data_IF_804438276679
#
_entry.id   IF_804438276679
#
_cell.length_a   1.000
_cell.length_b   1.000
_cell.length_c   1.000
_cell.angle_alpha   90.00
_cell.angle_beta   90.00
_cell.angle_gamma   90.00
#
_symmetry.space_group_name_H-M   'P 1'
#
loop_
_entity.id
_entity.type
_entity.pdbx_description
1 polymer ?
#
# COMPACT_ATOMS: atom_id res chain seq x y z
N UNK A 1 -11.04 -15.75 -43.68
CA UNK A 1 -12.54 -15.13 -43.56
C UNK A 1 -12.44 -14.30 -42.07
N UNK A 2 -13.20 -13.18 -42.96
CA UNK A 2 -12.78 -11.57 -42.34
C UNK A 2 -14.22 -11.38 -41.16
N UNK A 3 -15.37 -11.67 -41.64
CA UNK A 3 -16.49 -11.99 -41.26
C UNK A 3 -16.96 -10.39 -41.07
N UNK A 4 -16.89 -9.72 -42.72
CA UNK A 4 -17.13 -8.51 -42.69
C UNK A 4 -16.12 -7.76 -42.25
N UNK A 5 -15.16 -7.48 -41.66
CA UNK A 5 -14.28 -6.39 -41.19
C UNK A 5 -13.01 -6.15 -42.25
N UNK A 6 -12.86 -6.46 -43.28
CA UNK A 6 -11.54 -6.97 -44.13
C UNK A 6 -10.89 -7.41 -42.88
N UNK A 7 -9.48 -7.06 -43.51
CA UNK A 7 -7.82 -7.93 -43.34
C UNK A 7 -7.74 -7.21 -41.74
N UNK A 8 -7.78 -5.91 -41.71
CA UNK A 8 -7.82 -5.47 -40.55
C UNK A 8 -8.48 -4.77 -39.45
N UNK A 9 -9.85 -5.33 -39.72
CA UNK A 9 -10.91 -4.64 -38.30
C UNK A 9 -10.83 -5.60 -37.84
N UNK A 10 -11.03 -5.37 -36.40
CA UNK A 10 -11.13 -6.40 -35.01
C UNK A 10 -10.13 -7.01 -34.72
N UNK A 11 -8.76 -6.48 -34.94
CA UNK A 11 -7.46 -6.87 -34.66
C UNK A 11 -7.24 -6.12 -33.06
N UNK A 12 -7.35 -4.68 -33.35
CA UNK A 12 -7.50 -3.98 -32.14
C UNK A 12 -8.69 -3.59 -31.71
N UNK A 13 -8.49 -2.84 -30.58
CA UNK A 13 -9.56 -2.43 -29.86
C UNK A 13 -10.25 -0.70 -30.65
N UNK A 14 -9.63 -0.48 -31.90
CA UNK A 14 -10.70 1.18 -32.16
C UNK A 14 -12.04 0.68 -33.27
N UNK A 15 -11.94 -0.34 -33.84
CA UNK A 15 -13.58 -1.02 -34.26
C UNK A 15 -14.41 -1.87 -32.94
N UNK A 16 -13.54 -1.82 -31.91
CA UNK A 16 -14.64 -2.62 -30.69
C UNK A 16 -15.04 -1.54 -29.65
N UNK A 17 -14.77 -0.65 -30.25
CA UNK A 17 -15.35 0.29 -29.00
C UNK A 17 -13.68 0.81 -27.87
N UNK A 18 -12.94 0.50 -28.31
CA UNK A 18 -11.77 0.43 -26.93
C UNK A 18 -11.72 -0.26 -26.10
N UNK A 19 -10.91 0.28 -24.78
CA UNK A 19 -10.71 -0.78 -23.64
C UNK A 19 -10.72 0.12 -22.84
N UNK A 20 -10.85 -0.65 -21.36
CA UNK A 20 -11.26 0.08 -19.94
C UNK A 20 -12.45 1.13 -20.50
N UNK A 21 -12.01 2.76 -19.50
CA UNK A 21 -12.77 3.45 -19.63
C UNK A 21 -13.29 4.24 -20.69
N UNK A 22 -12.58 4.27 -21.68
CA UNK A 22 -12.82 4.96 -23.27
C UNK A 22 -14.23 4.66 -23.38
N UNK A 23 -14.63 5.77 -24.09
CA UNK A 23 -15.51 6.71 -24.42
C UNK A 23 -16.94 6.86 -23.53
N UNK A 24 -16.29 7.06 -21.56
CA UNK A 24 -17.30 7.69 -20.98
C UNK A 24 -18.09 8.61 -21.40
N UNK A 25 -17.22 9.55 -21.86
CA UNK A 25 -18.37 11.02 -22.36
C UNK A 25 -18.80 10.66 -23.95
N UNK A 26 -19.20 9.47 -24.30
CA UNK A 26 -19.30 9.29 -25.95
C UNK A 26 -20.62 7.67 -25.51
N UNK A 27 -19.97 6.97 -26.03
CA UNK A 27 -21.01 5.39 -26.55
C UNK A 27 -21.03 5.00 -24.67
N UNK A 28 -20.54 5.30 -23.95
CA UNK A 28 -20.28 4.65 -22.28
C UNK A 28 -20.84 5.59 -21.55
N UNK A 29 -21.70 7.11 -22.14
CA UNK A 29 -22.22 7.92 -21.39
C UNK A 29 -22.88 7.61 -20.26
N UNK A 30 -23.91 7.20 -20.58
CA UNK A 30 -25.25 6.30 -19.76
C UNK A 30 -24.50 5.39 -18.63
N UNK A 31 -23.55 4.90 -18.78
CA UNK A 31 -22.84 3.33 -17.97
C UNK A 31 -22.42 5.02 -16.65
N UNK A 32 -21.17 5.87 -17.39
CA UNK A 32 -21.04 5.95 -15.92
C UNK A 32 -21.69 7.38 -15.43
N UNK A 33 -22.52 8.20 -16.25
CA UNK A 33 -23.90 8.77 -15.16
C UNK A 33 -24.77 7.54 -14.06
N UNK A 34 -24.96 6.25 -14.33
CA UNK A 34 -25.19 5.93 -13.49
C UNK A 34 -24.55 4.37 -12.62
N UNK A 35 -23.36 4.39 -13.01
CA UNK A 35 -22.07 3.63 -12.31
C UNK A 35 -21.21 4.35 -11.65
N UNK A 36 -20.73 5.51 -12.33
CA UNK A 36 -20.00 6.17 -11.80
C UNK A 36 -20.17 7.68 -11.94
N UNK A 37 -20.71 8.40 -11.20
CA UNK A 37 -21.15 9.84 -11.55
C UNK A 37 -20.17 10.94 -10.90
N UNK A 38 -19.56 10.55 -10.46
CA UNK A 38 -18.20 10.91 -9.56
C UNK A 38 -16.97 11.27 -10.56
N UNK A 39 -17.39 10.16 -11.52
CA UNK A 39 -15.76 9.77 -12.33
C UNK A 39 -14.94 11.39 -12.75
N UNK A 40 -15.48 12.40 -12.89
CA UNK A 40 -15.09 13.47 -13.44
C UNK A 40 -15.03 14.14 -12.62
N UNK A 41 -13.98 15.45 -13.10
CA UNK A 41 -13.97 16.99 -11.76
C UNK A 41 -12.82 16.07 -10.81
N UNK A 42 -12.82 17.57 -10.22
CA UNK A 42 -11.70 17.67 -8.99
C UNK A 42 -12.88 17.28 -7.51
N UNK A 43 -11.85 16.09 -6.66
CA UNK A 43 -12.49 15.53 -5.74
C UNK A 43 -11.87 15.87 -4.74
N UNK A 44 -12.06 16.62 -3.60
CA UNK A 44 -11.39 16.87 -2.35
C UNK A 44 -10.23 17.96 -2.59
N UNK A 45 -9.33 18.13 -1.48
CA UNK A 45 -8.72 19.65 -1.48
C UNK A 45 -7.11 18.63 -0.71
N UNK A 46 -5.86 19.14 -1.12
CA UNK A 46 -4.52 18.78 -0.58
C UNK A 46 -4.51 19.38 0.76
N UNK A 47 -3.76 18.40 1.73
CA UNK A 47 -3.71 19.19 3.10
C UNK A 47 -2.65 19.48 2.84
N UNK A 48 -1.79 20.79 3.55
CA UNK A 48 -0.86 21.31 3.72
C UNK A 48 0.03 20.24 4.37
N UNK A 49 1.27 20.36 3.66
CA UNK A 49 2.60 19.49 3.74
C UNK A 49 2.82 19.71 5.45
N UNK A 50 2.66 20.61 6.03
CA UNK A 50 2.85 21.07 7.31
C UNK A 50 2.57 20.44 8.68
N UNK A 51 1.29 19.75 8.12
CA UNK A 51 0.01 19.20 8.80
C UNK A 51 0.52 17.60 8.54
N UNK A 52 1.12 17.06 7.72
CA UNK A 52 1.62 16.00 7.39
C UNK A 52 2.31 15.11 8.17
N UNK A 53 2.50 14.15 9.50
CA UNK A 53 3.81 13.79 9.99
C UNK A 53 3.81 12.59 9.00
N UNK A 54 5.14 12.57 8.44
CA UNK A 54 5.86 11.36 7.87
C UNK A 54 6.33 10.44 9.41
N UNK A 55 5.79 9.44 9.16
CA UNK A 55 6.43 8.68 10.66
C UNK A 55 7.06 7.56 9.51
N UNK A 56 8.84 7.04 10.19
CA UNK A 56 10.07 6.27 9.76
C UNK A 56 9.09 5.09 9.80
N UNK A 57 9.09 4.12 9.35
CA UNK A 57 8.28 2.91 9.38
C UNK A 57 9.42 1.49 8.87
N UNK A 58 9.25 0.98 9.59
CA UNK A 58 10.04 -0.22 9.69
C UNK A 58 9.50 -2.05 10.17
N UNK A 59 9.74 -2.59 9.26
CA UNK A 59 8.89 -3.83 9.27
C UNK A 59 9.63 -5.05 9.88
N UNK A 60 8.94 -5.81 10.66
CA UNK A 60 9.46 -7.07 11.33
C UNK A 60 10.27 -7.75 10.19
N UNK A 61 10.31 -8.16 9.60
CA UNK A 61 11.62 -8.87 8.88
C UNK A 61 12.23 -7.94 8.02
N UNK A 62 12.47 -6.76 8.15
CA UNK A 62 13.65 -5.93 7.96
C UNK A 62 15.02 -5.92 9.17
N UNK A 63 14.07 -6.23 10.54
CA UNK A 63 15.02 -6.25 11.57
C UNK A 63 16.16 -7.20 11.39
N UNK A 64 15.82 -8.65 10.90
CA UNK A 64 16.66 -9.41 10.68
C UNK A 64 17.87 -9.01 9.63
N UNK A 65 17.35 -8.31 9.10
CA UNK A 65 18.67 -7.68 7.78
C UNK A 65 19.11 -6.53 8.59
N UNK A 66 18.96 -5.98 9.52
CA UNK A 66 19.77 -4.41 9.64
C UNK A 66 19.61 -4.84 11.25
N UNK A 67 19.80 -5.57 12.53
CA UNK A 67 20.06 -5.51 13.67
C UNK A 67 20.88 -7.10 13.86
N UNK A 68 21.23 -7.90 13.09
CA UNK A 68 21.70 -9.11 13.12
C UNK A 68 22.70 -8.95 14.35
N UNK A 69 22.15 -10.08 15.01
CA UNK A 69 22.40 -10.64 16.31
C UNK A 69 22.53 -9.60 17.63
N UNK A 70 21.92 -8.46 17.38
CA UNK A 70 21.16 -7.71 18.81
C UNK A 70 19.75 -8.33 19.19
N UNK A 71 19.48 -8.86 20.45
CA UNK A 71 18.85 -8.78 21.27
C UNK A 71 17.59 -7.79 21.48
N UNK A 72 18.52 -6.58 21.86
CA UNK A 72 18.04 -5.75 22.26
C UNK A 72 17.91 -4.07 21.09
N UNK A 73 16.77 -3.78 20.87
CA UNK A 73 16.70 -2.92 19.54
C UNK A 73 15.71 -1.95 19.59
N UNK A 74 16.31 -0.33 20.25
CA UNK A 74 15.77 0.98 20.46
C UNK A 74 15.97 1.22 19.16
N UNK A 75 14.30 1.32 18.39
CA UNK A 75 14.17 1.70 17.16
C UNK A 75 13.89 3.14 16.87
N UNK A 76 13.65 3.46 18.67
CA UNK A 76 13.57 5.66 18.88
C UNK A 76 14.24 5.86 18.36
N UNK A 77 15.97 5.80 18.82
CA UNK A 77 17.31 5.50 18.23
C UNK A 77 18.07 5.89 17.16
N UNK A 78 17.38 4.62 16.33
CA UNK A 78 17.61 4.23 15.16
C UNK A 78 16.54 5.67 14.36
N UNK A 79 16.05 5.88 14.85
CA UNK A 79 15.15 6.83 13.99
C UNK A 79 14.08 6.65 13.38
N UNK A 80 13.78 5.33 14.04
CA UNK A 80 12.16 4.21 13.74
C UNK A 80 11.00 4.89 14.35
N UNK A 81 10.00 5.77 14.09
CA UNK A 81 9.10 5.84 14.41
C UNK A 81 7.52 4.45 14.90
N UNK A 82 7.88 4.08 13.94
CA UNK A 82 6.70 2.67 13.82
C UNK A 82 7.28 1.43 13.35
N UNK A 83 6.75 0.37 13.89
CA UNK A 83 7.18 -1.19 14.01
C UNK A 83 5.24 -1.57 13.00
N UNK A 84 6.23 -2.08 11.83
CA UNK A 84 4.79 -2.76 11.19
C UNK A 84 4.91 -4.27 10.80
N UNK A 85 4.14 -5.15 10.88
CA UNK A 85 4.18 -6.62 10.96
C UNK A 85 4.37 -7.08 9.60
N UNK A 86 4.92 -6.80 8.61
CA UNK A 86 5.01 -7.25 7.44
C UNK A 86 6.80 -7.92 7.09
N UNK A 87 6.80 -8.94 6.47
CA UNK A 87 7.93 -9.92 6.62
C UNK A 87 7.53 -11.16 7.90
N UNK A 88 9.01 -11.61 7.86
CA UNK A 88 8.93 -13.05 8.54
C UNK A 88 10.00 -12.46 10.14
N UNK A 89 9.47 -13.39 10.98
CA UNK A 89 10.35 -12.92 12.04
C UNK A 89 11.22 -14.18 12.35
N UNK A 90 12.44 -14.54 12.06
CA UNK A 90 13.06 -15.54 12.70
C UNK A 90 14.09 -15.73 14.45
N UNK A 91 14.30 -14.46 14.55
CA UNK A 91 14.52 -14.61 15.97
C UNK A 91 13.54 -13.36 17.19
N UNK A 92 13.82 -13.59 18.02
CA UNK A 92 12.93 -12.79 19.72
C UNK A 92 13.56 -11.51 19.75
N UNK A 93 13.15 -10.75 19.98
CA UNK A 93 13.61 -9.46 20.23
C UNK A 93 12.93 -8.99 20.81
N UNK A 94 13.62 -8.15 21.60
CA UNK A 94 13.02 -6.72 22.71
C UNK A 94 13.27 -5.72 22.14
N UNK A 95 11.97 -4.90 21.96
CA UNK A 95 12.03 -4.00 20.97
C UNK A 95 11.72 -2.42 21.48
N UNK A 96 12.16 -1.87 21.69
CA UNK A 96 11.90 0.19 21.75
C UNK A 96 11.38 0.87 20.99
N UNK A 97 10.12 1.10 20.75
CA UNK A 97 9.41 1.96 19.82
C UNK A 97 8.18 2.92 20.52
N UNK A 98 8.04 4.00 19.58
CA UNK A 98 6.89 4.76 19.57
C UNK A 98 5.48 4.33 19.13
N UNK A 99 5.54 3.72 18.29
CA UNK A 99 4.02 2.60 17.54
C UNK A 99 4.67 1.44 16.89
N UNK A 100 3.40 0.41 17.10
CA UNK A 100 3.72 -0.72 17.07
C UNK A 100 1.92 -1.04 16.41
N UNK A 101 1.82 -1.93 15.12
CA UNK A 101 1.02 -2.31 15.13
C UNK A 101 0.34 -3.65 15.64
N UNK A 102 -0.47 -4.19 15.64
CA UNK A 102 -0.68 -5.40 16.73
C UNK A 102 -0.49 -6.67 16.07
N UNK A 103 0.12 -6.75 14.55
CA UNK A 103 0.73 -7.71 14.14
C UNK A 103 1.85 -7.74 14.43
N UNK A 104 2.81 -6.83 14.09
CA UNK A 104 3.80 -6.93 15.11
C UNK A 104 4.18 -7.37 16.19
N UNK A 105 3.48 -6.93 16.91
CA UNK A 105 3.84 -7.45 18.35
C UNK A 105 3.38 -8.56 18.66
N UNK A 106 2.30 -9.28 17.66
CA UNK A 106 2.06 -11.14 17.94
C UNK A 106 2.86 -11.30 17.48
N UNK A 107 3.35 -11.20 16.35
CA UNK A 107 4.61 -12.12 15.44
C UNK A 107 5.53 -12.22 16.48
N UNK A 108 6.09 -11.23 16.99
CA UNK A 108 7.45 -10.84 18.31
C UNK A 108 7.21 -11.47 19.28
N UNK A 109 5.93 -11.68 19.78
CA UNK A 109 6.00 -12.12 21.43
C UNK A 109 5.56 -14.08 20.92
N UNK A 110 5.37 -14.13 19.32
CA UNK A 110 5.42 -15.75 19.09
C UNK A 110 6.95 -16.24 18.77
N UNK A 111 7.84 -15.12 18.99
CA UNK A 111 9.10 -15.86 18.82
C UNK A 111 9.64 -15.47 20.43
N UNK A 112 9.01 -15.50 21.26
CA UNK A 112 9.53 -14.96 22.78
C UNK A 112 9.95 -13.71 22.88
N UNK A 113 10.14 -12.83 22.26
CA UNK A 113 10.17 -11.09 22.12
C UNK A 113 9.51 -10.63 23.05
N UNK A 114 9.77 -9.20 23.26
CA UNK A 114 8.84 -8.36 23.99
C UNK A 114 8.82 -6.52 22.83
N UNK A 115 7.49 -6.08 22.68
CA UNK A 115 7.86 -5.14 22.26
C UNK A 115 6.99 -4.10 23.03
N UNK A 116 8.02 -2.87 23.64
CA UNK A 116 7.72 -1.81 24.57
C UNK A 116 7.72 -0.67 23.90
N UNK A 117 6.46 0.08 24.13
CA UNK A 117 5.87 1.40 23.68
C UNK A 117 6.37 2.57 24.53
N UNK A 118 6.97 3.30 24.13
CA UNK A 118 7.08 4.88 24.53
C UNK A 118 5.81 5.84 24.27
N UNK A 119 5.60 6.05 25.30
CA UNK A 119 4.75 7.39 25.01
C UNK A 119 5.60 8.54 25.16
#
# INVERSE_FOLDING_TARGET
MTHGKGKKGGRGSGLRGGRGNAGLHKHKFMHMLKYMPDHFGVHGFKRDPSLVTDDRIINVGQLDEKFHGKKEIDLSKEGFDKLLGAGIVEHGYNITVKSASQKAIDKIAEHGGEVKIEE
#
